data_IF_780107220827
#
_entry.id   IF_780107220827
#
_cell.length_a   1.000
_cell.length_b   1.000
_cell.length_c   1.000
_cell.angle_alpha   90.00
_cell.angle_beta   90.00
_cell.angle_gamma   90.00
#
_symmetry.space_group_name_H-M   'P 1'
#
loop_
_entity.id
_entity.type
_entity.pdbx_description
1 polymer ?
#
# COMPACT_ATOMS: atom_id res chain seq x y z
N UNK A 1 -29.14 -6.96 27.82
CA UNK A 1 -28.50 -7.93 27.60
C UNK A 1 -28.28 -8.11 26.29
N UNK A 2 -27.28 -7.22 25.44
CA UNK A 2 -27.38 -7.12 24.01
C UNK A 2 -27.00 -8.30 23.17
N UNK A 3 -27.76 -9.18 22.38
CA UNK A 3 -27.59 -10.33 21.65
C UNK A 3 -26.57 -9.62 20.57
N UNK A 4 -25.08 -10.71 20.47
CA UNK A 4 -24.27 -10.43 19.51
C UNK A 4 -25.16 -11.22 18.43
N UNK A 5 -25.58 -10.60 17.56
CA UNK A 5 -25.36 -10.75 16.07
C UNK A 5 -24.24 -11.07 15.64
N UNK A 6 -23.89 -12.74 16.23
CA UNK A 6 -23.10 -13.18 15.40
C UNK A 6 -23.08 -14.18 13.86
N UNK A 7 -22.31 -13.78 12.62
CA UNK A 7 -22.80 -14.24 11.46
C UNK A 7 -23.29 -15.51 11.73
N UNK A 8 -23.94 -15.94 10.94
CA UNK A 8 -24.16 -17.43 10.75
C UNK A 8 -23.53 -17.81 9.68
N UNK A 9 -22.89 -19.29 9.53
CA UNK A 9 -21.96 -19.73 8.23
C UNK A 9 -22.33 -18.86 7.13
N UNK A 10 -23.48 -18.61 6.60
CA UNK A 10 -23.77 -18.78 4.85
C UNK A 10 -23.20 -17.45 5.08
N UNK A 11 -24.23 -16.55 5.60
CA UNK A 11 -23.56 -14.81 5.94
C UNK A 11 -22.21 -14.77 5.87
N UNK A 12 -21.41 -15.55 6.87
CA UNK A 12 -20.15 -15.09 7.00
C UNK A 12 -19.26 -15.48 5.63
N UNK A 13 -19.81 -16.51 5.44
CA UNK A 13 -19.10 -17.04 3.74
C UNK A 13 -19.41 -16.07 2.45
N UNK A 14 -20.77 -15.43 2.51
CA UNK A 14 -21.05 -14.43 1.88
C UNK A 14 -20.19 -13.16 1.93
N UNK A 15 -20.09 -12.51 2.98
CA UNK A 15 -19.18 -11.70 3.49
C UNK A 15 -17.70 -12.24 2.81
N UNK A 16 -17.22 -13.01 3.16
CA UNK A 16 -15.63 -13.44 2.81
C UNK A 16 -15.70 -13.35 1.53
N UNK A 17 -16.70 -14.14 0.51
CA UNK A 17 -16.86 -14.27 -0.84
C UNK A 17 -17.05 -12.72 -1.41
N UNK A 18 -17.64 -11.55 -1.10
CA UNK A 18 -17.81 -10.24 -1.20
C UNK A 18 -16.40 -9.57 -0.89
N UNK A 19 -15.59 -9.76 0.05
CA UNK A 19 -14.39 -8.80 0.60
C UNK A 19 -13.27 -9.63 -0.35
N UNK A 20 -13.35 -10.38 -0.89
CA UNK A 20 -12.33 -11.53 -1.51
C UNK A 20 -12.81 -10.73 -2.53
N UNK A 21 -13.48 -10.93 -3.38
CA UNK A 21 -13.93 -9.93 -4.38
C UNK A 21 -13.72 -8.47 -4.79
N UNK A 22 -13.94 -7.75 -3.83
CA UNK A 22 -13.90 -6.36 -3.39
C UNK A 22 -12.47 -5.74 -3.35
N UNK A 23 -11.55 -6.52 -2.72
CA UNK A 23 -10.47 -6.24 -2.15
C UNK A 23 -9.41 -6.93 -1.94
N UNK A 24 -9.47 -8.57 -2.54
CA UNK A 24 -8.61 -9.57 -2.83
C UNK A 24 -8.22 -10.10 -1.84
N UNK A 25 -8.53 -9.93 -0.22
CA UNK A 25 -8.79 -9.78 1.29
C UNK A 25 -9.22 -11.36 1.43
N UNK A 26 -8.03 -12.37 1.69
CA UNK A 26 -8.76 -13.67 1.79
C UNK A 26 -8.83 -13.46 4.03
N UNK A 27 -9.89 -13.88 4.16
CA UNK A 27 -10.10 -14.04 5.80
C UNK A 27 -10.66 -15.85 5.73
N UNK A 28 -9.07 -15.85 7.02
CA UNK A 28 -10.16 -17.22 7.58
C UNK A 28 -8.80 -17.28 8.65
N UNK A 29 -9.83 -18.27 9.27
CA UNK A 29 -9.63 -19.28 10.52
C UNK A 29 -9.66 -17.94 11.85
N UNK A 30 -8.04 -17.49 12.14
CA UNK A 30 -7.85 -16.40 13.03
C UNK A 30 -8.53 -15.16 12.64
N UNK A 31 -8.58 -14.84 11.42
CA UNK A 31 -9.49 -13.87 11.32
C UNK A 31 -11.11 -13.67 11.31
N UNK A 32 -11.54 -14.92 10.93
CA UNK A 32 -13.11 -14.90 11.50
C UNK A 32 -14.07 -14.24 12.75
N UNK A 33 -13.08 -14.19 14.04
CA UNK A 33 -13.62 -13.65 14.83
C UNK A 33 -13.46 -11.99 14.82
N UNK A 34 -13.01 -11.58 13.91
CA UNK A 34 -12.40 -9.93 13.74
C UNK A 34 -13.32 -8.96 12.50
N UNK A 35 -13.65 -10.66 11.74
CA UNK A 35 -14.62 -10.15 10.68
C UNK A 35 -16.06 -10.05 11.24
N UNK A 36 -16.50 -11.12 11.86
CA UNK A 36 -17.55 -11.04 13.04
C UNK A 36 -18.02 -10.07 13.56
N UNK A 37 -16.80 -9.37 14.40
CA UNK A 37 -17.04 -8.47 15.34
C UNK A 37 -16.78 -6.64 14.62
N UNK A 38 -16.11 -6.95 13.44
CA UNK A 38 -16.43 -5.56 12.65
C UNK A 38 -17.59 -5.74 12.27
N UNK A 39 -18.22 -6.43 11.23
CA UNK A 39 -19.18 -6.57 10.62
C UNK A 39 -20.78 -6.41 11.95
N UNK A 40 -20.60 -6.41 13.33
CA UNK A 40 -21.16 -6.19 14.29
C UNK A 40 -21.47 -4.88 14.61
N UNK A 41 -20.31 -4.21 14.63
CA UNK A 41 -20.25 -2.61 15.03
C UNK A 41 -20.49 -2.07 13.51
N UNK A 42 -19.83 -2.48 12.43
CA UNK A 42 -20.69 -1.44 11.35
C UNK A 42 -22.31 -1.56 11.15
N UNK A 43 -22.75 -2.62 11.31
CA UNK A 43 -24.37 -2.82 11.17
C UNK A 43 -24.62 -1.82 12.47
N UNK A 44 -23.89 -1.24 13.47
CA UNK A 44 -24.84 -0.75 14.75
C UNK A 44 -24.49 1.15 14.31
N UNK A 45 -23.19 1.20 13.66
CA UNK A 45 -22.72 2.79 13.25
C UNK A 45 -23.63 2.95 11.78
N UNK A 46 -23.69 1.87 11.38
CA UNK A 46 -24.93 2.24 10.42
C UNK A 46 -26.45 2.81 10.64
N UNK A 47 -26.47 2.08 11.89
CA UNK A 47 -27.89 2.14 12.38
C UNK A 47 -29.17 1.16 11.46
N UNK A 48 -28.41 -0.11 11.26
CA UNK A 48 -29.36 -0.97 10.19
C UNK A 48 -29.63 -2.26 11.16
N UNK A 49 -30.75 -2.90 11.25
CA UNK A 49 -30.92 -3.74 12.11
C UNK A 49 -30.20 -5.51 12.17
N UNK A 50 -29.78 -5.63 10.97
CA UNK A 50 -29.34 -6.61 10.44
C UNK A 50 -27.88 -7.33 9.95
N UNK A 51 -26.93 -7.75 9.71
CA UNK A 51 -25.97 -8.54 9.08
C UNK A 51 -25.95 -8.44 7.43
N UNK A 52 -27.71 -8.59 7.31
CA UNK A 52 -28.30 -8.83 5.40
C UNK A 52 -28.44 -7.44 5.31
N UNK A 53 -29.08 -6.67 5.93
CA UNK A 53 -29.23 -5.35 5.08
C UNK A 53 -27.76 -4.74 5.12
N UNK A 54 -26.64 -5.00 5.93
CA UNK A 54 -25.68 -4.44 5.82
C UNK A 54 -24.80 -5.09 4.67
N UNK A 55 -24.65 -5.96 4.42
CA UNK A 55 -24.40 -6.85 3.04
C UNK A 55 -24.94 -6.31 1.80
N UNK A 56 -26.08 -6.07 1.68
CA UNK A 56 -26.61 -5.34 0.74
C UNK A 56 -26.16 -3.75 0.30
N UNK A 57 -26.51 -3.51 1.58
CA UNK A 57 -25.59 -1.82 1.37
C UNK A 57 -24.37 -1.80 0.54
N UNK A 58 -23.58 -2.97 1.41
CA UNK A 58 -22.00 -2.67 0.45
C UNK A 58 -22.11 -3.53 -0.71
N UNK A 59 -23.00 -4.29 -1.55
CA UNK A 59 -23.31 -4.20 -2.71
C UNK A 59 -23.86 -3.63 -3.53
N UNK A 60 -24.82 -2.63 -3.16
CA UNK A 60 -25.25 -0.93 -3.80
C UNK A 60 -24.27 -0.32 -3.81
N UNK A 61 -23.29 -0.01 -2.48
CA UNK A 61 -22.51 1.02 -2.96
C UNK A 61 -21.56 0.33 -3.34
N UNK A 62 -21.02 0.98 -4.52
CA UNK A 62 -19.78 0.45 -5.73
C UNK A 62 -18.82 -0.13 -5.06
N UNK A 63 -17.29 -0.04 -6.07
CA UNK A 63 -16.54 -0.96 -5.71
C UNK A 63 -15.54 -0.42 -5.01
N UNK A 64 -14.96 -1.04 -4.09
CA UNK A 64 -13.96 -0.60 -3.13
C UNK A 64 -12.70 -0.11 -3.57
N UNK A 65 -12.83 1.52 -3.00
CA UNK A 65 -12.19 3.03 -3.25
C UNK A 65 -13.01 4.17 -3.96
N UNK A 66 -14.16 3.66 -4.17
CA UNK A 66 -15.07 4.84 -3.91
C UNK A 66 -16.43 5.08 -3.19
N UNK A 67 -16.67 4.04 -2.53
CA UNK A 67 -17.59 3.64 -1.44
C UNK A 67 -16.69 4.13 -0.29
N UNK A 68 -17.18 4.99 0.81
CA UNK A 68 -17.09 5.53 2.40
C UNK A 68 -16.80 4.60 3.06
N UNK A 69 -18.12 3.30 2.47
CA UNK A 69 -18.15 2.17 3.50
C UNK A 69 -17.48 1.29 3.11
N UNK A 70 -16.86 0.98 2.27
CA UNK A 70 -15.83 0.12 2.11
C UNK A 70 -14.12 0.53 2.01
N UNK A 71 -13.95 1.93 2.34
CA UNK A 71 -12.61 2.62 2.69
C UNK A 71 -12.45 2.21 4.21
N UNK A 72 -13.55 2.36 4.61
CA UNK A 72 -13.97 1.84 6.73
C UNK A 72 -13.64 0.76 6.71
N UNK A 73 -14.30 -0.55 5.90
CA UNK A 73 -13.85 -1.87 6.15
C UNK A 73 -12.69 -2.01 6.06
N UNK A 74 -11.95 -1.70 4.76
CA UNK A 74 -10.72 -1.83 4.77
C UNK A 74 -9.71 -1.26 5.62
N UNK A 75 -9.87 0.00 6.25
CA UNK A 75 -8.80 0.44 7.05
C UNK A 75 -8.96 -0.31 8.57
N UNK A 76 -10.42 -1.28 8.74
CA UNK A 76 -10.50 -2.43 10.27
C UNK A 76 -9.89 -3.29 9.75
N UNK A 77 -10.02 -4.16 8.33
CA UNK A 77 -9.25 -5.36 8.10
C UNK A 77 -7.88 -5.34 7.71
N UNK A 78 -7.46 -4.26 7.38
CA UNK A 78 -6.25 -4.84 7.38
C UNK A 78 -5.53 -3.98 8.22
N UNK A 79 -4.05 -4.61 8.61
CA UNK A 79 -3.01 -3.80 9.51
C UNK A 79 -1.83 -3.23 8.63
N UNK A 80 -2.37 -2.03 8.95
CA UNK A 80 -1.24 -1.56 8.16
C UNK A 80 0.04 -0.65 9.23
N UNK A 81 0.71 -1.72 9.69
CA UNK A 81 2.02 -1.35 10.32
C UNK A 81 2.85 -0.67 9.28
N UNK A 82 3.66 0.11 9.31
CA UNK A 82 4.36 0.96 8.58
C UNK A 82 5.45 1.59 8.91
N UNK A 83 6.89 1.67 8.60
CA UNK A 83 7.74 2.73 9.05
C UNK A 83 9.33 2.77 8.05
N UNK A 84 9.54 3.72 8.50
CA UNK A 84 10.97 4.31 7.71
C UNK A 84 12.00 2.76 7.30
N UNK A 85 12.30 2.90 6.34
CA UNK A 85 13.23 2.05 5.76
C UNK A 85 12.96 0.19 6.52
N UNK A 86 11.66 -0.25 5.97
CA UNK A 86 11.33 -1.57 7.14
C UNK A 86 12.20 -2.89 5.79
N UNK A 87 12.60 -3.48 6.60
CA UNK A 87 13.65 -4.09 5.96
C UNK A 87 14.72 -3.58 5.25
N UNK A 88 15.97 -3.96 6.58
CA UNK A 88 17.36 -3.48 5.79
C UNK A 88 17.77 -3.81 4.50
N UNK A 89 17.41 -5.45 4.56
CA UNK A 89 17.73 -5.71 3.18
C UNK A 89 17.49 -5.32 1.72
N UNK A 90 16.24 -5.78 1.90
CA UNK A 90 15.58 -4.87 0.82
C UNK A 90 16.08 -3.76 0.53
N UNK A 91 15.83 -2.45 1.55
CA UNK A 91 16.74 -1.27 1.16
C UNK A 91 17.85 -1.01 1.22
N UNK A 92 18.84 -2.11 1.24
CA UNK A 92 20.11 -2.19 1.16
C UNK A 92 20.25 -2.58 -0.32
N UNK A 93 19.41 -3.42 -1.01
CA UNK A 93 19.30 -3.94 -2.32
C UNK A 93 18.89 -2.82 -3.32
N UNK A 94 17.74 -1.55 -2.74
CA UNK A 94 18.03 -0.74 -3.51
C UNK A 94 18.96 0.32 -3.62
N UNK A 95 19.52 0.28 -2.45
CA UNK A 95 20.29 1.26 -2.37
C UNK A 95 22.02 1.02 -3.15
N UNK A 96 22.39 -0.31 -2.99
CA UNK A 96 23.56 -0.40 -3.18
C UNK A 96 23.76 -1.00 -5.12
N UNK A 97 22.57 -1.26 -5.63
CA UNK A 97 21.96 -2.18 -6.67
C UNK A 97 21.03 -1.67 -7.93
N UNK A 98 19.67 -1.90 -7.35
CA UNK A 98 18.52 -1.05 -8.13
C UNK A 98 18.40 0.25 -8.39
N UNK A 99 18.66 1.11 -7.66
CA UNK A 99 18.52 2.54 -7.77
C UNK A 99 19.74 2.90 -8.31
N UNK A 100 21.11 2.39 -8.15
CA UNK A 100 22.51 2.91 -9.13
C UNK A 100 21.83 2.54 -10.81
N UNK A 101 21.60 1.63 -10.83
CA UNK A 101 21.63 0.94 -12.15
C UNK A 101 20.36 1.61 -13.08
N UNK A 102 19.42 2.18 -12.29
CA UNK A 102 18.14 2.69 -12.65
C UNK A 102 18.50 3.77 -13.17
N UNK A 103 19.44 4.64 -11.85
CA UNK A 103 19.58 6.31 -12.20
C UNK A 103 20.56 6.06 -13.42
N UNK A 104 21.58 5.00 -13.37
CA UNK A 104 22.66 5.17 -14.69
C UNK A 104 22.04 5.17 -15.97
N UNK A 105 20.79 4.49 -16.24
CA UNK A 105 20.07 4.35 -17.27
C UNK A 105 19.21 5.17 -17.80
N UNK A 106 18.25 5.87 -16.86
CA UNK A 106 17.48 7.35 -16.87
C UNK A 106 18.41 8.42 -17.20
N UNK A 107 19.89 8.70 -16.82
CA UNK A 107 20.81 9.54 -16.73
C UNK A 107 20.57 10.11 -18.06
N UNK A 108 20.51 10.01 -19.18
CA UNK A 108 20.09 10.28 -20.45
C UNK A 108 18.64 11.54 -20.76
N UNK A 109 18.02 10.86 -19.68
CA UNK A 109 16.84 11.56 -20.13
C UNK A 109 16.15 12.69 -18.47
N UNK A 110 16.78 12.23 -17.56
CA UNK A 110 16.99 12.34 -16.13
C UNK A 110 15.11 12.33 -15.32
N UNK A 111 14.75 11.16 -15.42
CA UNK A 111 13.77 10.86 -15.55
C UNK A 111 13.57 9.67 -15.07
N UNK A 112 12.84 9.56 -13.51
CA UNK A 112 12.61 8.14 -12.44
C UNK A 112 11.07 8.07 -12.10
N UNK A 113 10.13 6.87 -12.32
CA UNK A 113 9.27 7.07 -12.16
C UNK A 113 9.13 5.46 -11.28
N UNK A 114 8.84 5.83 -9.68
CA UNK A 114 8.84 4.48 -8.62
C UNK A 114 7.40 4.83 -8.13
N UNK A 115 7.03 3.45 -8.01
CA UNK A 115 5.43 3.41 -7.38
C UNK A 115 5.74 2.32 -6.09
N UNK A 116 5.22 2.56 -5.34
CA UNK A 116 4.73 2.33 -3.83
C UNK A 116 3.17 1.33 -4.01
N UNK A 117 3.31 0.01 -4.04
CA UNK A 117 1.61 -0.26 -4.38
C UNK A 117 1.42 -0.88 -2.80
N UNK A 118 0.43 -0.33 -2.26
CA UNK A 118 -0.41 -0.74 -0.74
C UNK A 118 1.23 0.28 0.01
N UNK A 119 0.77 1.43 -0.35
CA UNK A 119 2.03 2.26 0.89
C UNK A 119 1.78 2.76 1.98
N UNK A 120 0.66 2.31 2.37
CA UNK A 120 -0.22 2.22 3.87
C UNK A 120 -0.02 4.06 4.39
N UNK A 121 0.59 4.27 5.29
CA UNK A 121 0.77 5.62 5.71
C UNK A 121 1.87 6.13 4.80
N UNK A 122 2.80 6.14 4.32
CA UNK A 122 3.13 6.63 3.03
C UNK A 122 5.34 6.57 3.58
N UNK A 123 5.33 5.26 4.65
CA UNK A 123 6.86 5.47 4.89
C UNK A 123 7.57 5.33 3.86
N UNK A 124 6.77 4.20 2.82
CA UNK A 124 7.69 3.20 1.74
C UNK A 124 8.37 4.17 0.92
N UNK A 125 7.55 5.26 0.57
CA UNK A 125 6.95 6.20 -0.70
C UNK A 125 8.17 7.21 -0.33
N UNK A 126 8.32 8.13 1.01
CA UNK A 126 8.86 8.90 1.36
C UNK A 126 10.30 8.54 1.74
N UNK A 127 10.80 6.95 2.15
CA UNK A 127 12.27 6.21 2.23
C UNK A 127 12.67 6.31 0.92
N UNK A 128 11.88 5.81 -0.34
CA UNK A 128 12.23 5.96 -1.14
C UNK A 128 13.05 7.27 -1.79
N UNK A 129 12.12 8.38 -1.66
CA UNK A 129 12.36 9.77 -1.69
C UNK A 129 13.82 9.84 -0.91
N UNK A 130 14.26 9.63 0.08
CA UNK A 130 15.13 9.95 0.98
C UNK A 130 16.68 9.10 0.23
N UNK A 131 16.16 7.60 -0.14
CA UNK A 131 16.97 6.99 -0.82
C UNK A 131 17.92 7.53 -2.22
N UNK A 132 16.37 8.56 -2.69
CA UNK A 132 17.12 9.22 -4.54
C UNK A 132 17.84 10.46 -3.81
N UNK A 133 17.64 11.24 -3.11
CA UNK A 133 18.46 12.21 -2.70
C UNK A 133 19.75 11.73 -1.79
N UNK A 134 19.96 10.80 -1.13
CA UNK A 134 21.70 10.32 -1.24
C UNK A 134 22.05 9.95 -2.11
N UNK A 135 21.61 9.13 -3.55
CA UNK A 135 22.25 8.21 -4.76
C UNK A 135 22.30 9.57 -5.56
N UNK A 136 21.37 11.04 -5.40
CA UNK A 136 22.04 11.89 -6.96
C UNK A 136 22.38 13.50 -6.63
N UNK A 137 23.55 13.27 -7.23
CA UNK A 137 24.55 14.23 -6.51
C UNK A 137 23.59 15.70 -6.67
N UNK A 138 22.64 15.88 -7.88
CA UNK A 138 21.54 16.92 -7.97
C UNK A 138 20.59 16.69 -8.15
N UNK A 139 19.27 15.84 -7.01
CA UNK A 139 18.24 15.24 -7.62
C UNK A 139 17.13 16.18 -8.01
N UNK A 140 16.98 17.63 -7.78
CA UNK A 140 16.34 19.04 -8.56
C UNK A 140 17.34 19.00 -10.16
N UNK A 141 18.45 18.67 -10.73
CA UNK A 141 17.93 18.21 -12.25
C UNK A 141 17.26 17.78 -13.04
N UNK A 142 16.61 16.06 -11.65
CA UNK A 142 16.12 15.19 -11.90
C UNK A 142 14.69 15.68 -12.17
N UNK A 143 13.37 15.09 -12.83
CA UNK A 143 12.24 14.53 -12.90
C UNK A 143 11.44 13.45 -12.09
N UNK A 144 11.31 13.32 -11.06
CA UNK A 144 11.39 11.88 -9.91
C UNK A 144 9.87 12.07 -9.19
N UNK A 145 9.30 11.23 -9.68
CA UNK A 145 7.95 10.75 -9.50
C UNK A 145 8.13 9.38 -9.09
N UNK A 146 7.70 9.62 -7.22
CA UNK A 146 7.04 9.01 -6.87
C UNK A 146 5.53 8.60 -6.09
N UNK A 147 4.85 7.80 -6.92
CA UNK A 147 3.50 7.42 -6.48
C UNK A 147 3.41 6.47 -5.50
N UNK A 148 2.57 6.92 -4.51
CA UNK A 148 1.63 5.55 -3.78
C UNK A 148 0.97 5.59 -3.85
N UNK A 149 0.40 4.03 -3.67
CA UNK A 149 -1.31 4.03 -3.84
C UNK A 149 -1.70 3.19 -2.53
N UNK A 150 -2.64 3.26 -2.35
CA UNK A 150 -3.65 2.10 -0.95
C UNK A 150 -4.38 2.32 -1.15
N UNK A 151 -5.65 1.21 -0.42
CA UNK A 151 -6.89 0.49 -0.71
C UNK A 151 -7.33 1.69 0.88
N UNK A 152 -6.45 2.31 1.47
CA UNK A 152 -6.96 2.49 3.07
C UNK A 152 -7.12 4.06 2.85
N UNK A 153 -7.63 5.31 2.93
CA UNK A 153 -8.42 6.34 2.89
C UNK A 153 -7.51 6.96 3.77
N UNK A 154 -7.55 6.42 5.10
CA UNK A 154 -6.98 7.30 6.42
C UNK A 154 -5.78 6.90 6.36
N UNK A 155 -5.07 5.85 5.52
CA UNK A 155 -3.77 5.93 5.93
C UNK A 155 -3.23 6.55 5.02
N UNK A 156 -3.68 6.54 3.52
CA UNK A 156 -3.33 8.01 2.51
C UNK A 156 -3.46 8.93 3.33
N UNK A 157 -4.39 9.55 3.81
CA UNK A 157 -4.36 10.67 4.71
C UNK A 157 -3.39 11.53 5.91
N UNK A 158 -3.35 10.21 6.22
CA UNK A 158 -1.71 10.20 6.82
C UNK A 158 -0.62 10.18 6.18
N UNK A 159 -0.38 9.95 5.18
CA UNK A 159 0.45 9.73 3.97
C UNK A 159 0.33 11.13 3.95
N UNK A 160 -0.21 11.76 3.08
CA UNK A 160 -0.33 13.23 2.74
C UNK A 160 -0.27 13.87 3.87
N UNK A 161 -0.41 14.25 5.29
CA UNK A 161 0.03 14.57 6.44
C UNK A 161 1.58 14.83 6.44
N UNK A 162 1.96 13.69 6.16
CA UNK A 162 3.66 13.53 5.94
C UNK A 162 3.89 13.47 7.75
N UNK A 163 3.41 13.39 9.00
CA UNK A 163 3.05 13.53 10.16
C UNK A 163 3.84 12.10 11.02
N UNK A 164 4.99 11.75 11.60
CA UNK A 164 5.31 11.07 12.26
C UNK A 164 5.32 10.77 13.44
N UNK A 165 4.84 9.68 14.36
CA UNK A 165 5.52 9.58 15.59
C UNK A 165 6.94 8.66 15.28
N UNK A 166 7.61 9.06 16.91
CA UNK A 166 8.80 8.15 17.03
C UNK A 166 8.34 6.30 16.58
N UNK A 167 7.62 5.82 16.98
CA UNK A 167 7.61 4.39 16.12
C UNK A 167 7.91 4.38 15.03
N UNK A 168 7.66 5.38 13.77
CA UNK A 168 7.88 5.14 12.48
C UNK A 168 9.22 5.59 12.10
N UNK A 169 10.06 5.78 13.43
CA UNK A 169 11.77 6.34 13.05
C UNK A 169 12.60 5.32 14.05
N UNK A 170 11.75 3.81 14.20
CA UNK A 170 12.40 2.81 15.56
C UNK A 170 13.85 2.29 14.89
N UNK A 171 13.90 2.77 13.27
CA UNK A 171 15.06 1.87 12.25
C UNK A 171 15.89 2.46 12.03
N UNK A 172 16.10 4.29 12.06
CA UNK A 172 16.38 5.24 11.38
C UNK A 172 17.08 5.74 12.26
N UNK A 173 18.58 6.32 11.85
CA UNK A 173 19.43 7.31 12.97
C UNK A 173 18.97 8.36 13.15
N UNK A 174 19.18 8.81 13.82
CA UNK A 174 18.93 10.14 14.43
C UNK A 174 19.15 11.54 13.43
N UNK A 175 20.39 11.09 12.84
CA UNK A 175 21.56 12.23 12.08
C UNK A 175 20.15 12.31 10.93
N UNK A 176 19.76 10.90 10.13
CA UNK A 176 19.22 10.99 8.78
C UNK A 176 18.06 11.33 9.41
N UNK A 177 17.32 11.23 10.38
CA UNK A 177 15.56 11.85 10.52
C UNK A 177 16.15 13.13 10.70
N UNK A 178 17.22 13.69 11.41
CA UNK A 178 17.22 15.05 11.21
C UNK A 178 17.02 15.95 10.17
N UNK A 179 17.82 15.24 8.99
CA UNK A 179 18.07 15.89 7.95
C UNK A 179 17.13 16.30 6.72
N UNK A 180 16.16 15.10 7.04
CA UNK A 180 15.01 14.65 5.80
C UNK A 180 14.00 15.31 6.82
N UNK A 181 13.46 15.49 8.06
CA UNK A 181 12.35 15.75 8.64
C UNK A 181 13.17 16.73 9.97
N UNK A 182 11.54 17.45 10.10
CA UNK A 182 11.38 18.31 10.73
C UNK A 182 10.33 17.86 12.25
N UNK A 183 10.94 18.89 13.01
CA UNK A 183 10.37 18.54 14.83
C UNK A 183 9.18 19.25 14.80
N UNK A 184 7.78 19.21 14.62
CA UNK A 184 6.71 19.52 14.87
C UNK A 184 5.72 18.99 16.27
N UNK A 185 5.91 19.95 17.26
CA UNK A 185 5.59 19.01 18.55
C UNK A 185 6.18 18.09 19.23
N UNK A 186 5.54 16.82 18.93
CA UNK A 186 5.73 15.78 19.64
C UNK A 186 5.50 14.54 18.59
N UNK A 187 5.63 14.85 17.06
CA UNK A 187 5.80 14.21 16.08
C UNK A 187 6.41 15.16 14.80
N UNK A 188 7.33 14.63 13.56
CA UNK A 188 8.13 14.88 13.17
C UNK A 188 7.11 15.08 11.57
N UNK A 189 7.68 15.74 10.78
CA UNK A 189 7.28 15.94 9.37
C UNK A 189 7.84 16.06 8.34
N UNK A 190 7.44 15.38 7.38
CA UNK A 190 8.63 15.57 6.18
C UNK A 190 8.80 16.57 5.54
N UNK A 191 10.51 17.59 5.45
CA UNK A 191 10.35 18.75 5.06
C UNK A 191 10.16 18.55 3.87
N UNK A 192 8.96 19.73 3.17
CA UNK A 192 8.84 20.37 2.11
C UNK A 192 9.20 19.76 0.45
N UNK A 193 10.64 19.82 0.21
CA UNK A 193 11.61 19.35 -0.27
C UNK A 193 11.69 18.34 -1.22
N UNK A 194 10.85 17.45 -0.63
CA UNK A 194 10.73 15.72 -0.14
C UNK A 194 9.37 15.50 -0.61
N UNK A 195 8.98 16.12 0.31
CA UNK A 195 6.96 15.96 -0.66
C UNK A 195 6.52 16.44 -1.79
N UNK A 196 7.06 17.05 -2.35
CA UNK A 196 6.90 17.27 -4.27
C UNK A 196 7.20 16.08 -4.94
N UNK A 197 8.23 15.11 -4.73
CA UNK A 197 8.37 13.89 -5.72
C UNK A 197 7.40 12.73 -5.15
N UNK A 198 6.62 12.98 -4.42
CA UNK A 198 5.61 11.98 -3.79
C UNK A 198 4.25 12.09 -4.01
N UNK A 199 3.38 11.41 -4.48
CA UNK A 199 2.02 11.47 -4.77
C UNK A 199 1.05 10.32 -4.54
N UNK A 200 0.27 10.85 -3.61
CA UNK A 200 -0.42 9.78 -2.85
C UNK A 200 -2.05 9.77 -3.72
N UNK A 201 -2.34 8.74 -4.19
CA UNK A 201 -3.38 8.10 -4.64
C UNK A 201 -4.52 7.01 -4.09
N UNK A 202 -5.66 7.05 -4.13
CA UNK A 202 -6.39 5.88 -3.78
C UNK A 202 -6.24 4.43 -4.79
N UNK A 203 -5.85 3.98 -4.77
CA UNK A 203 -5.80 2.29 -5.47
C UNK A 203 -5.90 1.33 -5.08
N UNK A 204 -6.54 0.34 -5.93
CA UNK A 204 -7.14 -0.73 -5.51
C UNK A 204 -6.38 -2.27 -6.77
N UNK A 205 -5.64 -2.88 -6.36
CA UNK A 205 -4.59 -3.90 -6.92
C UNK A 205 -5.46 -5.01 -7.27
N UNK A 206 -6.94 -4.86 -6.98
CA UNK A 206 -7.39 -6.55 -7.52
C UNK A 206 -8.30 -5.77 -8.58
N UNK A 207 -9.03 -5.18 -8.29
CA UNK A 207 -9.53 -4.69 -9.82
C UNK A 207 -8.59 -3.38 -10.74
N UNK A 208 -7.49 -3.10 -10.94
CA UNK A 208 -6.52 -2.68 -11.38
C UNK A 208 -6.98 -1.07 -11.63
N UNK A 209 -7.50 -0.74 -10.68
CA UNK A 209 -7.93 0.48 -10.32
C UNK A 209 -6.92 1.52 -9.59
N UNK A 210 -6.04 1.59 -10.06
CA UNK A 210 -4.55 2.41 -9.60
C UNK A 210 -5.10 3.42 -10.39
N UNK A 211 -5.02 4.56 -9.35
CA UNK A 211 -5.18 5.91 -10.17
C UNK A 211 -4.20 6.36 -11.30
N UNK A 212 -4.52 7.57 -12.10
CA UNK A 212 -3.74 8.33 -13.07
C UNK A 212 -2.25 8.27 -12.56
N UNK A 213 -1.81 7.38 -13.15
CA UNK A 213 0.10 7.82 -13.71
C UNK A 213 0.68 6.23 -12.97
N UNK A 214 -0.35 5.12 -12.72
CA UNK A 214 0.42 4.23 -12.54
C UNK A 214 1.41 3.13 -13.61
N UNK A 215 1.79 3.86 -14.41
CA UNK A 215 2.19 3.63 -15.77
C UNK A 215 3.74 3.89 -16.11
N UNK A 216 4.39 3.29 -16.88
CA UNK A 216 5.78 3.62 -17.60
C UNK A 216 6.85 3.69 -16.77
N UNK A 217 6.39 2.68 -15.23
CA UNK A 217 7.53 2.59 -13.95
C UNK A 217 8.67 1.85 -14.33
N UNK A 218 9.83 2.65 -13.60
CA UNK A 218 10.85 1.80 -13.72
C UNK A 218 11.58 1.27 -12.42
N UNK A 219 10.65 1.27 -11.41
CA UNK A 219 10.45 0.42 -10.08
C UNK A 219 9.34 0.65 -9.62
N UNK A 220 8.53 -0.82 -9.66
CA UNK A 220 7.22 -1.14 -8.32
C UNK A 220 7.82 -1.72 -7.09
N UNK A 221 7.38 -1.18 -6.61
CA UNK A 221 7.38 -1.89 -5.09
C UNK A 221 6.40 -2.14 -4.30
N UNK A 222 5.39 -3.59 -3.91
CA UNK A 222 4.68 -4.17 -3.60
C UNK A 222 5.00 -5.26 -2.81
N UNK A 223 4.90 -4.73 -0.68
CA UNK A 223 5.74 -5.43 -0.33
C UNK A 223 4.52 -5.92 0.87
N UNK A 224 4.40 -6.39 1.64
CA UNK A 224 3.60 -6.86 2.50
C UNK A 224 1.90 -6.85 1.97
N UNK A 225 1.42 -7.29 1.17
CA UNK A 225 0.17 -6.88 0.45
C UNK A 225 0.02 -8.07 -0.20
N UNK A 226 0.20 -9.06 -0.67
CA UNK A 226 0.44 -10.64 -1.18
C UNK A 226 -0.05 -11.38 -0.66
N UNK A 227 0.63 -11.19 1.13
CA UNK A 227 -0.08 -12.04 1.97
C UNK A 227 -1.00 -12.22 2.48
N UNK A 228 -2.39 -11.35 2.04
CA UNK A 228 -3.45 -11.05 1.55
C UNK A 228 -4.09 -11.71 0.86
N UNK A 229 -3.27 -12.07 -0.23
CA UNK A 229 -4.16 -12.24 -1.33
C UNK A 229 -4.67 -13.82 -1.93
N UNK A 230 -5.47 -14.38 -2.56
CA UNK A 230 -5.45 -15.62 -3.30
C UNK A 230 -4.62 -15.63 -4.57
N UNK A 231 -4.06 -16.70 -4.87
CA UNK A 231 -3.13 -17.41 -6.16
C UNK A 231 -3.66 -16.15 -7.75
N UNK A 232 -4.89 -16.68 -7.73
CA UNK A 232 -5.09 -16.03 -9.19
C UNK A 232 -5.67 -14.77 -9.02
N UNK A 233 -5.72 -13.73 -7.50
CA UNK A 233 -5.00 -11.84 -7.60
C UNK A 233 -4.12 -11.84 -7.92
N UNK A 234 -3.32 -12.39 -7.20
CA UNK A 234 -1.35 -12.72 -6.94
C UNK A 234 -1.49 -12.21 -8.39
N UNK A 235 -1.61 -13.42 -9.42
CA UNK A 235 -0.93 -13.58 -10.66
C UNK A 235 -2.22 -12.59 -11.93
N UNK A 236 -3.41 -12.31 -11.52
CA UNK A 236 -3.15 -11.19 -12.08
C UNK A 236 -3.36 -9.90 -11.91
N UNK A 237 -2.48 -9.35 -10.56
CA UNK A 237 -1.60 -7.92 -10.05
C UNK A 237 -0.45 -8.25 -10.69
N UNK A 238 0.49 -9.25 -10.68
CA UNK A 238 1.77 -9.85 -11.37
C UNK A 238 1.64 -8.88 -12.97
N UNK A 239 0.71 -9.64 -13.55
CA UNK A 239 0.76 -9.41 -15.15
C UNK A 239 0.16 -7.75 -15.15
N UNK A 240 -0.57 -7.01 -14.61
CA UNK A 240 -0.62 -5.51 -14.42
C UNK A 240 0.65 -4.63 -14.30
N UNK A 241 1.38 -5.89 -13.07
CA UNK A 241 2.50 -4.59 -12.98
C UNK A 241 3.63 -4.87 -14.14
N UNK A 242 3.79 -5.69 -14.23
CA UNK A 242 4.54 -6.18 -16.17
C UNK A 242 4.33 -5.33 -16.74
N UNK A 243 2.28 -5.20 -17.13
CA UNK A 243 2.36 -4.09 -18.06
C UNK A 243 2.91 -2.76 -17.78
N UNK A 244 2.83 -2.52 -16.69
CA UNK A 244 3.08 -1.00 -16.20
C UNK A 244 4.91 -0.66 -15.72
N UNK A 245 5.56 -1.88 -15.99
CA UNK A 245 6.93 -1.38 -15.89
C UNK A 245 7.71 -1.33 -17.43
N UNK A 246 8.01 -0.23 -17.15
CA UNK A 246 9.61 -0.30 -18.45
C UNK A 246 10.66 -1.63 -18.74
N UNK A 247 10.82 -1.63 -20.06
CA UNK A 247 11.60 -2.75 -20.38
C UNK A 247 13.17 -1.92 -19.50
N UNK A 248 13.50 -3.65 -18.42
CA UNK A 248 14.16 -3.47 -17.62
C UNK A 248 13.90 -2.55 -16.05
N UNK A 249 12.62 -1.80 -16.24
CA UNK A 249 12.04 -1.94 -15.08
C UNK A 249 12.58 -3.20 -13.86
N UNK A 250 12.31 -3.00 -12.29
CA UNK A 250 12.17 -3.95 -11.82
C UNK A 250 10.92 -3.55 -10.98
N UNK A 251 10.63 -4.98 -10.16
CA UNK A 251 9.31 -5.20 -9.38
C UNK A 251 10.11 -5.73 -7.96
N UNK A 252 10.11 -5.08 -7.22
CA UNK A 252 10.18 -5.73 -5.17
C UNK A 252 9.27 -6.18 -4.46
N UNK A 253 9.04 -6.85 -4.42
CA UNK A 253 8.32 -7.79 -3.81
C UNK A 253 8.77 -7.96 -1.79
N UNK A 254 7.73 -8.18 -0.82
CA UNK A 254 7.72 -8.39 0.41
C UNK A 254 8.98 -9.93 0.48
N UNK A 255 9.23 -10.62 1.37
CA UNK A 255 10.32 -11.82 1.67
C UNK A 255 9.27 -13.28 1.45
N UNK A 256 9.30 -13.97 0.20
CA UNK A 256 8.66 -15.02 0.29
C UNK A 256 7.16 -14.92 -0.30
N UNK A 257 6.96 -13.69 -0.67
CA UNK A 257 5.34 -13.37 -1.24
C UNK A 257 5.38 -14.08 -2.25
N UNK A 258 6.67 -14.15 -3.12
CA UNK A 258 5.65 -15.14 -4.45
C UNK A 258 5.56 -16.09 -4.56
N UNK A 259 6.34 -17.17 -3.32
CA UNK A 259 7.16 -18.59 -3.79
C UNK A 259 5.43 -19.02 -3.99
N UNK A 260 5.99 -20.02 -5.00
CA UNK A 260 4.98 -21.01 -5.37
C UNK A 260 4.01 -20.04 -6.98
N UNK A 261 4.17 -18.88 -6.77
CA UNK A 261 3.05 -17.82 -7.70
C UNK A 261 3.92 -17.84 -8.78
N UNK A 262 2.95 -18.15 -10.09
CA UNK A 262 3.96 -18.25 -11.58
C UNK A 262 4.34 -16.46 -11.50
N UNK A 263 5.30 -16.25 -12.43
CA UNK A 263 5.98 -14.91 -12.30
C UNK A 263 5.68 -14.37 -13.70
N UNK A 264 5.05 -14.44 -14.35
CA UNK A 264 4.93 -14.97 -15.90
C UNK A 264 5.83 -14.12 -16.84
N UNK A 265 6.22 -13.00 -17.66
CA UNK A 265 7.38 -12.57 -18.37
C UNK A 265 8.49 -11.57 -17.00
N UNK A 266 8.19 -11.56 -15.91
CA UNK A 266 9.45 -11.33 -14.74
C UNK A 266 10.55 -12.68 -14.53
N UNK A 267 11.82 -11.87 -15.01
CA UNK A 267 12.80 -12.56 -14.52
C UNK A 267 13.01 -12.10 -12.96
N UNK A 268 13.30 -13.84 -12.15
CA UNK A 268 13.62 -13.55 -10.53
C UNK A 268 14.87 -13.70 -10.90
#
# INVERSE_FOLDING_TARGET
MSRHHDLNPLQRQAFQELILAQMGLRLAGRDLPKLDRLIAHRVKARSLNNPDEYFRLLQNEGSAGQSAEWARLAGELTVGESFFFRDKGQFALLRLRILPELIARAAPTRTLRLWSAGCSSGEEPFSLAILLDELLPRPEDWQLVILGTDLNSEALAKARRARYSSWSFRQVEPALRDRYFERVGSEWEVRERFRRWVTFQPGNLVNGREGGGATEMDLIVCRNVFIYFGQATVAAVLSRFEQALRPGGYLLTGHGELYGCPTGGLQT
#
